data_IF_171738639912
#
_entry.id   IF_171738639912
#
_cell.length_a   1.000
_cell.length_b   1.000
_cell.length_c   1.000
_cell.angle_alpha   90.00
_cell.angle_beta   90.00
_cell.angle_gamma   90.00
#
_symmetry.space_group_name_H-M   'P 1'
#
loop_
_entity.id
_entity.type
_entity.pdbx_description
1 polymer ?
#
# COMPACT_ATOMS: atom_id res chain seq x y z
N UNK A 1 25.17 4.01 -4.08
CA UNK A 1 24.14 4.31 -3.24
C UNK A 1 22.67 4.00 -4.42
N UNK A 2 21.81 3.30 -4.07
CA UNK A 2 20.40 3.10 -5.20
C UNK A 2 19.95 4.41 -5.11
N UNK A 3 19.76 4.95 -6.39
CA UNK A 3 18.83 6.60 -6.39
C UNK A 3 17.48 6.38 -5.99
N UNK A 4 17.27 7.41 -5.36
CA UNK A 4 15.77 7.74 -4.26
C UNK A 4 14.91 7.86 -5.35
N UNK A 5 13.44 7.26 -5.85
CA UNK A 5 13.14 7.22 -7.09
C UNK A 5 12.37 8.64 -6.98
N UNK A 6 11.54 8.81 -5.77
CA UNK A 6 11.22 9.90 -5.67
C UNK A 6 11.46 10.75 -4.06
N UNK A 7 12.13 11.28 -4.27
CA UNK A 7 12.80 11.95 -3.23
C UNK A 7 11.95 13.23 -2.43
N UNK A 8 10.96 13.75 -3.33
CA UNK A 8 9.94 14.72 -2.86
C UNK A 8 8.71 14.01 -2.23
N UNK A 9 8.12 13.17 -3.04
CA UNK A 9 7.10 11.95 -2.15
C UNK A 9 7.84 11.05 -1.06
N UNK A 10 8.77 10.75 -0.91
CA UNK A 10 9.23 10.58 0.44
C UNK A 10 9.83 11.15 1.60
N UNK A 11 9.85 12.57 1.42
CA UNK A 11 10.26 13.44 2.09
C UNK A 11 8.62 13.79 2.96
N UNK A 12 7.43 14.31 1.70
CA UNK A 12 6.22 14.30 2.05
C UNK A 12 5.27 13.47 3.32
N UNK A 13 5.93 12.26 2.61
CA UNK A 13 5.36 11.27 3.48
C UNK A 13 6.03 10.94 4.98
N UNK A 14 7.69 10.73 4.92
CA UNK A 14 8.03 11.00 6.15
C UNK A 14 7.49 11.74 7.24
N UNK A 15 7.23 13.23 6.48
CA UNK A 15 7.21 14.23 7.36
C UNK A 15 4.88 13.63 8.15
N UNK A 16 4.44 12.89 6.95
CA UNK A 16 2.79 12.79 7.36
C UNK A 16 3.33 11.57 8.10
N UNK A 17 4.14 10.62 8.52
CA UNK A 17 3.91 9.48 9.24
C UNK A 17 4.86 10.12 10.71
N UNK A 18 5.88 11.70 10.72
CA UNK A 18 6.10 11.61 12.23
C UNK A 18 5.12 12.30 12.67
N UNK A 19 4.58 13.36 11.82
CA UNK A 19 2.91 13.79 12.60
C UNK A 19 2.40 12.90 13.23
N UNK A 20 1.91 11.66 12.20
CA UNK A 20 0.77 11.13 12.84
C UNK A 20 1.23 10.53 14.35
N UNK A 21 2.63 9.45 14.27
CA UNK A 21 3.45 9.28 15.37
C UNK A 21 3.13 10.34 16.66
N UNK A 22 3.72 11.70 16.40
CA UNK A 22 3.39 12.63 17.45
C UNK A 22 2.10 12.18 17.58
N UNK A 23 1.11 11.94 17.22
CA UNK A 23 -0.56 13.02 17.40
C UNK A 23 -1.31 11.34 18.02
N UNK A 24 -0.22 10.11 18.07
CA UNK A 24 -0.84 8.99 18.28
C UNK A 24 -0.31 8.74 19.61
N UNK A 25 -1.22 7.70 20.52
CA UNK A 25 -0.81 6.91 21.59
C UNK A 25 -0.20 5.50 21.30
N UNK A 26 -0.48 4.94 20.66
CA UNK A 26 0.10 3.45 20.08
C UNK A 26 0.43 3.37 18.58
N UNK A 27 0.39 2.03 18.55
CA UNK A 27 0.95 1.54 16.55
C UNK A 27 -0.06 1.53 15.68
N UNK A 28 -1.21 0.65 17.12
CA UNK A 28 -2.93 0.32 16.07
C UNK A 28 -3.38 1.64 15.27
N UNK A 29 -3.45 2.81 16.80
CA UNK A 29 -3.46 4.21 16.24
C UNK A 29 -3.02 4.64 15.09
N UNK A 30 -1.93 4.97 15.07
CA UNK A 30 -0.36 5.01 14.13
C UNK A 30 -1.41 4.59 12.66
N UNK A 31 -1.26 3.48 12.66
CA UNK A 31 -1.70 2.36 11.44
C UNK A 31 -2.99 2.70 10.94
N UNK A 32 -3.53 3.04 11.88
CA UNK A 32 -5.19 3.05 11.21
C UNK A 32 -5.73 4.73 10.88
N UNK A 33 -4.41 5.94 11.26
CA UNK A 33 -4.55 7.06 10.83
C UNK A 33 -3.81 6.94 9.57
N UNK A 34 -2.79 6.12 9.63
CA UNK A 34 -1.94 5.91 7.99
C UNK A 34 -3.18 5.45 7.08
N UNK A 35 -3.46 4.67 6.95
CA UNK A 35 -4.65 4.14 6.31
C UNK A 35 -5.66 5.22 5.88
N UNK A 36 -6.36 5.83 6.81
CA UNK A 36 -7.10 6.45 6.86
C UNK A 36 -7.05 7.77 6.02
N UNK A 37 -5.08 8.30 6.17
CA UNK A 37 -4.55 9.48 4.93
C UNK A 37 -4.65 8.75 3.84
N UNK A 38 -4.62 7.39 3.70
CA UNK A 38 -4.70 6.52 2.57
C UNK A 38 -5.68 6.93 1.64
N UNK A 39 -6.64 6.61 2.49
CA UNK A 39 -8.76 6.48 1.71
C UNK A 39 -8.47 8.28 1.42
N UNK A 40 -7.89 9.19 1.74
CA UNK A 40 -7.97 10.55 1.28
C UNK A 40 -7.28 10.89 0.36
N UNK A 41 -6.21 10.34 -0.13
CA UNK A 41 -5.34 10.31 -1.00
C UNK A 41 -5.50 9.11 -2.03
N UNK A 42 -6.15 8.39 -2.15
CA UNK A 42 -6.62 7.32 -2.25
C UNK A 42 -7.53 7.63 -3.58
N UNK A 43 -8.45 8.70 -3.32
CA UNK A 43 -9.89 9.11 -3.90
C UNK A 43 -8.84 10.11 -4.73
N UNK A 44 -7.90 10.84 -4.68
CA UNK A 44 -7.33 12.12 -6.04
C UNK A 44 -6.32 10.93 -6.45
N UNK A 45 -6.07 9.80 -6.19
CA UNK A 45 -4.93 8.85 -6.81
C UNK A 45 -5.87 8.32 -8.12
N UNK A 46 -7.30 7.85 -7.61
CA UNK A 46 -8.09 7.59 -8.45
C UNK A 46 -8.73 8.22 -9.75
N UNK A 47 -8.67 9.65 -9.62
CA UNK A 47 -9.50 10.56 -10.20
C UNK A 47 -8.39 11.30 -10.86
N UNK A 48 -7.42 11.23 -10.47
CA UNK A 48 -6.38 11.67 -11.37
C UNK A 48 -5.01 10.90 -12.04
N UNK A 49 -5.50 9.91 -12.17
CA UNK A 49 -4.78 8.77 -12.98
C UNK A 49 -4.96 7.68 -14.03
N UNK A 50 -4.30 7.17 -14.83
CA UNK A 50 -5.15 6.77 -15.45
C UNK A 50 -5.35 5.26 -15.30
N UNK A 51 -5.35 5.12 -13.33
CA UNK A 51 -6.09 3.52 -13.02
C UNK A 51 -7.21 3.52 -14.18
N UNK A 52 -8.38 4.37 -13.95
CA UNK A 52 -9.79 4.41 -14.41
C UNK A 52 -9.89 4.17 -15.41
N UNK A 53 -8.85 4.41 -16.89
CA UNK A 53 -9.15 4.09 -17.56
C UNK A 53 -8.28 2.37 -18.15
N UNK A 54 -7.33 2.18 -17.00
CA UNK A 54 -6.84 1.28 -17.71
C UNK A 54 -6.93 -0.28 -16.89
N UNK A 55 -8.01 -0.01 -15.81
CA UNK A 55 -8.83 -1.10 -15.54
C UNK A 55 -9.91 -1.18 -15.47
N UNK A 56 -10.52 -2.61 -15.54
CA UNK A 56 -12.15 -2.57 -15.89
C UNK A 56 -13.18 -2.09 -15.45
N UNK A 57 -14.03 -2.07 -16.04
CA UNK A 57 -14.98 -1.34 -15.31
C UNK A 57 -15.69 -1.85 -13.73
N UNK A 58 -15.61 -3.05 -13.65
CA UNK A 58 -16.11 -4.07 -12.90
C UNK A 58 -14.87 -4.99 -12.08
N UNK A 59 -14.15 -5.46 -11.08
CA UNK A 59 -13.62 -6.07 -10.67
C UNK A 59 -14.38 -7.79 -9.71
N UNK A 60 -14.37 -8.46 -10.09
CA UNK A 60 -15.03 -9.62 -9.70
C UNK A 60 -14.10 -10.74 -8.81
N UNK A 61 -13.34 -10.86 -9.42
CA UNK A 61 -13.08 -11.99 -9.02
C UNK A 61 -11.26 -11.64 -8.49
N UNK A 62 -10.35 -12.49 -7.91
CA UNK A 62 -9.01 -12.60 -7.30
C UNK A 62 -8.38 -12.25 -8.20
N UNK A 63 -8.39 -13.01 -9.31
CA UNK A 63 -7.89 -12.60 -10.35
C UNK A 63 -7.39 -11.26 -10.78
N UNK A 64 -8.74 -11.05 -11.33
CA UNK A 64 -8.90 -9.22 -11.61
C UNK A 64 -8.29 -8.32 -10.76
N UNK A 65 -8.40 -8.20 -9.43
CA UNK A 65 -7.81 -7.82 -7.99
C UNK A 65 -6.30 -8.17 -8.40
N UNK A 66 -5.48 -8.39 -8.75
CA UNK A 66 -3.91 -8.78 -8.53
C UNK A 66 -3.81 -8.70 -10.22
N UNK A 67 -4.86 -8.33 -11.28
CA UNK A 67 -4.25 -7.27 -12.41
C UNK A 67 -4.34 -5.91 -12.17
N UNK A 68 -5.58 -5.65 -11.12
CA UNK A 68 -5.51 -4.34 -10.91
C UNK A 68 -4.26 -4.09 -10.01
N UNK A 69 -3.83 -4.45 -8.98
CA UNK A 69 -2.52 -3.99 -8.14
C UNK A 69 -1.87 -3.86 -8.98
N UNK A 70 -1.02 -5.12 -10.05
CA UNK A 70 -0.11 -5.12 -11.11
C UNK A 70 -0.49 -3.16 -12.09
N UNK A 71 -1.85 -2.69 -12.62
CA UNK A 71 -1.84 -1.20 -12.80
C UNK A 71 -1.52 -0.29 -11.75
N UNK A 72 -2.23 -0.48 -10.64
CA UNK A 72 -1.90 0.50 -9.47
C UNK A 72 -0.11 0.33 -9.62
N UNK A 73 0.36 -0.18 -9.54
CA UNK A 73 1.70 -0.81 -9.24
C UNK A 73 2.57 0.04 -10.29
N UNK A 74 2.37 0.20 -11.52
CA UNK A 74 2.54 0.61 -12.90
C UNK A 74 2.30 1.79 -13.14
N UNK A 75 0.97 2.48 -12.72
CA UNK A 75 0.66 3.98 -12.71
C UNK A 75 2.08 4.56 -11.34
N UNK A 76 1.78 3.85 -10.21
CA UNK A 76 2.24 5.15 -8.96
C UNK A 76 3.68 4.62 -8.97
N UNK A 77 4.23 3.85 -9.37
CA UNK A 77 5.94 3.72 -9.40
C UNK A 77 6.74 3.47 -10.61
N UNK A 78 5.88 3.24 -11.25
CA UNK A 78 6.08 2.44 -13.14
C UNK A 78 6.69 0.97 -12.82
N UNK A 79 6.73 -0.18 -11.78
CA UNK A 79 6.81 -1.20 -11.80
C UNK A 79 6.14 -2.01 -11.56
N UNK A 80 6.29 -3.22 -10.97
CA UNK A 80 5.60 -4.47 -10.75
C UNK A 80 6.15 -4.34 -9.72
N UNK A 81 5.27 -4.92 -8.43
CA UNK A 81 5.52 -6.03 -7.26
C UNK A 81 6.27 -7.22 -7.53
N UNK A 82 7.20 -7.63 -6.60
CA UNK A 82 8.09 -8.88 -6.67
C UNK A 82 7.44 -9.99 -7.12
N UNK A 83 5.71 -10.13 -6.10
CA UNK A 83 4.68 -11.07 -6.19
C UNK A 83 3.25 -10.78 -5.83
N UNK A 84 2.74 -11.82 -6.69
CA UNK A 84 0.99 -11.67 -6.45
C UNK A 84 0.31 -12.42 -5.80
N UNK A 85 0.42 -13.21 -4.91
CA UNK A 85 -0.04 -14.73 -4.30
C UNK A 85 -0.74 -14.99 -4.15
N UNK A 86 -2.07 -15.53 -5.02
CA UNK A 86 -3.12 -16.17 -4.43
C UNK A 86 -3.45 -17.35 -4.79
N UNK A 87 -2.33 -18.03 -4.32
CA UNK A 87 -2.25 -19.90 -4.84
C UNK A 87 -1.91 -20.03 -3.02
N UNK A 88 -1.33 -19.25 -2.32
CA UNK A 88 -1.15 -19.82 -0.93
C UNK A 88 -1.87 -19.07 -0.04
N UNK A 89 -2.05 -17.80 -0.53
CA UNK A 89 -3.64 -16.47 0.23
C UNK A 89 -4.99 -17.16 -0.09
N UNK A 90 -5.60 -18.35 0.50
CA UNK A 90 -7.00 -18.68 0.71
C UNK A 90 -7.38 -17.74 1.27
N UNK A 91 -8.23 -17.05 -0.19
CA UNK A 91 -9.25 -16.23 0.27
C UNK A 91 -8.54 -14.72 0.34
N UNK A 92 -7.30 -14.63 -0.03
CA UNK A 92 -6.84 -13.37 -0.35
C UNK A 92 -6.09 -13.45 -1.37
N UNK A 93 -5.65 -12.07 -1.76
CA UNK A 93 -4.55 -11.60 -2.55
C UNK A 93 -3.34 -11.01 -1.71
N UNK A 94 -1.82 -11.81 -1.84
CA UNK A 94 -0.91 -10.81 -0.84
C UNK A 94 -0.01 -10.75 -1.86
N UNK A 95 0.53 -9.22 -1.63
CA UNK A 95 1.54 -8.73 -2.50
C UNK A 95 2.74 -8.73 -1.98
N UNK A 96 3.73 -9.12 -2.73
CA UNK A 96 5.53 -8.43 -1.74
C UNK A 96 6.11 -8.08 -2.50
N UNK A 97 6.85 -6.79 -1.81
CA UNK A 97 7.72 -5.91 -2.75
C UNK A 97 8.72 -5.89 -1.69
N UNK A 98 10.17 -6.29 -2.33
CA UNK A 98 11.14 -6.43 -1.75
C UNK A 98 11.88 -4.46 -2.13
N UNK A 99 11.58 -4.02 -3.30
CA UNK A 99 12.48 -2.57 -3.41
C UNK A 99 11.31 -1.84 -3.24
N UNK A 100 10.34 -2.04 -2.26
CA UNK A 100 9.15 -1.22 -1.38
C UNK A 100 10.17 0.46 -1.60
N UNK A 101 9.03 1.45 -2.83
CA UNK A 101 9.36 2.50 -2.64
C UNK A 101 9.32 4.15 -1.59
N UNK A 102 8.30 3.20 -0.72
CA UNK A 102 8.39 4.03 0.83
C UNK A 102 9.14 3.94 1.58
N UNK A 103 10.23 2.37 1.31
CA UNK A 103 10.98 2.65 3.23
C UNK A 103 12.16 2.69 2.39
N UNK A 104 12.29 3.40 1.35
CA UNK A 104 14.19 3.42 1.03
C UNK A 104 14.54 4.89 1.88
N UNK A 105 15.48 4.05 2.17
CA UNK A 105 16.05 4.71 3.38
C UNK A 105 15.75 4.90 4.52
N UNK A 106 14.89 4.46 4.50
CA UNK A 106 13.90 3.92 6.11
C UNK A 106 14.49 3.40 7.03
N UNK A 107 14.66 3.82 8.42
CA UNK A 107 14.73 2.74 9.25
C UNK A 107 14.15 3.12 10.52
N UNK A 108 12.99 2.41 10.89
CA UNK A 108 12.28 2.05 12.33
C UNK A 108 12.35 1.03 13.09
N UNK A 109 13.76 0.58 13.68
CA UNK A 109 14.14 -0.56 13.87
C UNK A 109 13.68 -0.50 15.61
N UNK A 110 12.71 -1.56 16.02
CA UNK A 110 12.01 -1.75 17.10
C UNK A 110 10.94 -1.61 17.18
N UNK A 111 9.69 -0.69 16.13
CA UNK A 111 8.67 -0.52 15.80
C UNK A 111 8.11 -1.43 15.53
N UNK A 112 7.54 -2.98 16.37
CA UNK A 112 7.11 -3.89 15.61
C UNK A 112 5.77 -4.09 16.04
N UNK A 113 4.98 -3.97 14.67
CA UNK A 113 3.59 -3.98 14.35
C UNK A 113 3.09 -2.90 13.15
N UNK A 114 4.28 -1.98 13.37
CA UNK A 114 4.32 -0.58 12.60
C UNK A 114 4.56 -1.25 10.99
N UNK A 115 2.89 -0.39 10.50
CA UNK A 115 2.87 -0.30 9.11
C UNK A 115 3.31 0.91 8.59
N UNK A 116 4.79 0.63 8.26
CA UNK A 116 5.65 1.97 7.83
C UNK A 116 4.91 2.33 6.33
N UNK A 117 4.04 1.03 5.93
CA UNK A 117 3.86 1.85 4.22
C UNK A 117 1.68 1.23 4.31
N UNK A 118 1.36 1.46 5.81
CA UNK A 118 -0.27 1.20 6.03
C UNK A 118 -1.32 2.59 4.73
N UNK A 119 -0.70 3.86 4.55
CA UNK A 119 -1.18 4.40 3.23
C UNK A 119 -1.35 4.10 2.46
N UNK A 120 -0.37 2.84 1.74
CA UNK A 120 -0.76 2.37 0.65
C UNK A 120 -1.53 0.93 0.83
N UNK A 121 -2.42 0.56 2.35
CA UNK A 121 -3.38 -0.31 2.23
C UNK A 121 -4.71 0.64 1.98
N UNK A 122 -4.70 1.92 2.43
CA UNK A 122 -5.64 2.97 2.14
C UNK A 122 -5.73 2.91 0.75
N UNK A 123 -4.94 3.85 0.32
CA UNK A 123 -5.12 3.76 -1.05
C UNK A 123 -5.72 2.84 -2.25
N UNK A 124 -5.56 1.66 -1.59
CA UNK A 124 -5.64 0.27 -2.45
C UNK A 124 -7.17 -0.09 -2.17
N UNK A 125 -7.52 -0.15 -0.76
CA UNK A 125 -8.88 0.25 0.10
C UNK A 125 -9.55 0.88 -1.41
N UNK A 126 -9.39 2.50 -1.11
CA UNK A 126 -10.31 3.09 -1.84
C UNK A 126 -10.64 2.95 -3.47
N UNK A 127 -9.34 1.95 -3.98
CA UNK A 127 -9.05 1.90 -5.55
C UNK A 127 -10.35 0.78 -5.46
N UNK A 128 -10.12 0.13 -4.90
CA UNK A 128 -10.89 -1.57 -4.90
C UNK A 128 -12.32 -1.18 -4.89
N UNK A 129 -12.77 -0.37 -4.17
CA UNK A 129 -14.01 -0.03 -3.26
C UNK A 129 -14.33 1.15 -4.59
N UNK A 130 -14.35 1.67 -5.12
CA UNK A 130 -14.48 2.18 -6.77
C UNK A 130 -14.54 1.40 -7.97
N UNK A 131 -13.72 0.09 -7.69
CA UNK A 131 -14.41 -0.69 -8.54
C UNK A 131 -15.32 -2.13 -8.12
N UNK A 132 -15.79 -1.85 -7.22
CA UNK A 132 -17.22 -2.36 -6.52
C UNK A 132 -16.57 -3.48 -5.51
N UNK A 133 -15.32 -3.26 -5.56
CA UNK A 133 -14.78 -4.47 -4.60
C UNK A 133 -14.70 -4.18 -3.20
N UNK A 134 -15.53 -4.67 -2.28
CA UNK A 134 -15.39 -5.01 -0.86
C UNK A 134 -14.13 -5.18 -0.44
N UNK A 135 -13.27 -5.43 0.10
CA UNK A 135 -11.88 -5.63 0.76
C UNK A 135 -11.18 -4.64 1.98
N UNK A 136 -10.22 -5.51 2.55
CA UNK A 136 -9.35 -5.23 3.78
C UNK A 136 -7.91 -5.64 3.27
N UNK A 137 -7.29 -4.21 3.08
CA UNK A 137 -5.93 -3.97 3.46
C UNK A 137 -5.29 -3.91 4.59
N UNK A 138 -4.18 -4.78 4.60
CA UNK A 138 -3.33 -4.49 6.08
C UNK A 138 -1.93 -4.93 5.60
N UNK A 139 -1.09 -4.44 6.12
CA UNK A 139 0.36 -4.36 5.83
C UNK A 139 1.10 -5.21 6.87
N UNK A 140 1.44 -6.55 6.26
CA UNK A 140 1.31 -7.83 7.26
C UNK A 140 3.54 -7.68 7.64
N UNK A 141 3.77 -7.24 6.73
CA UNK A 141 4.97 -7.32 7.57
C UNK A 141 5.73 -5.57 6.49
N UNK A 142 6.62 -5.15 7.22
CA UNK A 142 7.49 -4.12 6.47
C UNK A 142 9.10 -3.67 6.66
N UNK A 143 9.68 -3.18 5.52
CA UNK A 143 11.01 -3.56 5.85
C UNK A 143 11.52 -2.13 6.34
N UNK A 144 11.21 -0.87 6.43
CA UNK A 144 11.19 -0.06 7.23
C UNK A 144 11.11 -0.49 9.04
N UNK A 145 10.35 -1.46 9.61
CA UNK A 145 10.87 -1.52 10.51
C UNK A 145 11.70 -2.95 10.31
N UNK A 146 12.28 -3.54 9.67
CA UNK A 146 13.44 -4.90 10.00
C UNK A 146 12.95 -6.07 9.05
N UNK A 147 11.67 -6.22 8.75
CA UNK A 147 11.31 -7.30 7.76
C UNK A 147 12.55 -7.20 6.31
N UNK A 148 12.82 -8.47 5.43
CA UNK A 148 13.04 -8.53 4.43
C UNK A 148 12.85 -7.83 3.28
N UNK A 149 11.49 -8.11 3.81
CA UNK A 149 10.45 -7.83 2.27
C UNK A 149 9.30 -6.75 2.83
N UNK A 150 8.67 -5.76 1.88
CA UNK A 150 7.17 -5.72 2.33
C UNK A 150 6.12 -6.12 1.89
N UNK A 151 5.00 -6.88 2.72
CA UNK A 151 3.66 -7.69 2.35
C UNK A 151 2.48 -7.27 2.90
N UNK A 152 1.38 -7.33 1.70
CA UNK A 152 -0.06 -6.48 2.42
C UNK A 152 -0.56 -7.39 2.23
N UNK A 153 -1.81 -7.70 2.50
CA UNK A 153 -2.70 -9.00 2.62
C UNK A 153 -4.14 -8.11 2.09
N UNK A 154 -4.45 -8.54 0.68
CA UNK A 154 -6.16 -8.40 0.15
C UNK A 154 -7.17 -8.96 0.91
N UNK A 155 -7.55 -8.84 1.59
CA UNK A 155 -9.20 -9.75 1.95
C UNK A 155 -10.03 -9.46 1.33
N UNK A 156 -10.90 -10.16 0.32
CA UNK A 156 -12.08 -10.14 -0.09
C UNK A 156 -13.47 -10.31 1.03
N UNK A 157 -14.25 -9.21 1.06
CA UNK A 157 -15.25 -9.66 1.74
C UNK A 157 -16.16 -10.29 1.55
#
# INVERSE_FOLDING_TARGET
MPKIENPLLLSFYAYYVDKILSETSNIDEANQKLRDLGHEIGQQIYLNTEIVEKTKDSVTTREDVAKLIDVVYKVLYDKKPDDVDMKTARGSVRISDKECVWCQEVNLEGMRGFGYCEIFSGILETILEFKGVDAKVFQETSRATGADLCTWNVRLG
#
